data_IF_905581751506
#
_entry.id   IF_905581751506
#
_cell.length_a   1.000
_cell.length_b   1.000
_cell.length_c   1.000
_cell.angle_alpha   90.00
_cell.angle_beta   90.00
_cell.angle_gamma   90.00
#
_symmetry.space_group_name_H-M   'P 1'
#
loop_
_entity.id
_entity.type
_entity.pdbx_description
1 polymer ?
#
# COMPACT_ATOMS: atom_id res chain seq x y z
N UNK A 1 15.61 -6.70 28.55
CA UNK A 1 16.38 -6.50 27.18
C UNK A 1 17.81 -6.46 26.93
N UNK A 2 18.41 -7.31 26.68
CA UNK A 2 20.11 -7.67 26.21
C UNK A 2 20.41 -7.13 25.47
N UNK A 3 21.26 -6.11 25.29
CA UNK A 3 21.43 -5.59 23.73
C UNK A 3 23.42 -5.59 23.33
N UNK A 4 23.62 -6.45 22.42
CA UNK A 4 24.66 -6.36 22.71
C UNK A 4 25.07 -5.32 21.15
N UNK A 5 26.25 -4.74 21.59
CA UNK A 5 26.90 -3.74 20.81
C UNK A 5 26.69 -4.48 19.27
N UNK A 6 26.46 -3.92 18.22
CA UNK A 6 26.08 -4.13 16.69
C UNK A 6 27.37 -3.17 16.00
N UNK A 7 27.95 -3.60 15.07
CA UNK A 7 29.27 -3.29 14.58
C UNK A 7 29.10 -3.54 13.05
N UNK A 8 27.90 -4.03 12.60
CA UNK A 8 27.74 -4.16 11.19
C UNK A 8 26.83 -3.45 10.76
N UNK A 9 26.14 -3.22 9.12
CA UNK A 9 24.77 -2.59 8.71
C UNK A 9 24.22 -3.75 7.88
N UNK A 10 23.41 -3.20 7.68
CA UNK A 10 22.13 -3.57 6.86
C UNK A 10 22.22 -2.88 5.08
N UNK A 11 22.36 -3.36 3.82
CA UNK A 11 21.82 -3.25 2.87
C UNK A 11 20.93 -3.08 1.83
N UNK A 12 19.63 -2.66 2.23
CA UNK A 12 18.15 -2.46 1.34
C UNK A 12 18.38 -1.87 0.25
N UNK A 13 17.06 -2.61 -0.40
CA UNK A 13 17.05 -1.72 -1.79
C UNK A 13 17.08 0.33 -2.65
N UNK A 14 16.83 0.71 -0.75
CA UNK A 14 17.17 1.99 -0.80
C UNK A 14 18.51 2.62 -0.20
N UNK A 15 19.40 2.15 0.46
CA UNK A 15 20.84 2.38 0.83
C UNK A 15 21.04 1.53 2.18
N UNK A 16 22.21 1.82 2.62
CA UNK A 16 22.75 1.06 4.26
C UNK A 16 22.29 2.02 5.22
N UNK A 17 22.53 1.02 5.94
CA UNK A 17 21.88 1.77 7.30
C UNK A 17 22.78 0.32 8.79
N UNK A 18 22.89 1.17 9.39
CA UNK A 18 24.34 0.95 10.90
C UNK A 18 23.36 0.01 12.05
N UNK A 19 23.58 -1.34 12.11
CA UNK A 19 22.82 -1.76 13.49
C UNK A 19 23.40 -1.65 14.07
N UNK A 20 23.00 -0.95 15.59
CA UNK A 20 23.13 -0.05 16.69
C UNK A 20 23.52 -1.54 17.43
N UNK A 21 22.11 -2.11 17.55
CA UNK A 21 22.32 -3.46 18.25
C UNK A 21 21.56 -4.42 17.86
N UNK A 22 21.83 -5.67 18.94
CA UNK A 22 21.11 -7.19 18.19
C UNK A 22 20.76 -7.89 19.56
N UNK A 23 19.49 -8.07 19.77
CA UNK A 23 19.62 -8.86 20.93
C UNK A 23 17.88 -9.60 21.05
N UNK A 24 17.64 -10.83 21.53
CA UNK A 24 16.13 -11.03 21.57
C UNK A 24 15.13 -9.83 22.16
N UNK A 25 13.95 -9.70 21.53
CA UNK A 25 12.86 -8.89 22.39
C UNK A 25 11.72 -9.26 22.77
N UNK A 26 10.97 -9.33 23.35
CA UNK A 26 9.73 -10.16 23.58
C UNK A 26 8.63 -9.01 23.57
N UNK A 27 7.66 -9.46 23.13
CA UNK A 27 6.45 -8.52 22.25
C UNK A 27 5.48 -9.56 23.04
N UNK A 28 4.15 -8.99 23.75
CA UNK A 28 3.11 -9.15 24.83
C UNK A 28 2.08 -8.75 23.70
N UNK A 29 1.29 -9.72 23.11
CA UNK A 29 -0.20 -9.28 22.61
C UNK A 29 -1.00 -9.24 23.74
N UNK A 30 -2.46 -7.96 23.46
CA UNK A 30 -3.25 -7.47 24.03
C UNK A 30 -4.24 -9.27 24.22
N UNK A 31 -3.99 -10.40 23.61
CA UNK A 31 -4.42 -11.46 23.91
C UNK A 31 -3.67 -12.12 25.00
N UNK A 32 -2.76 -11.72 25.67
CA UNK A 32 -1.76 -12.31 27.04
C UNK A 32 -0.83 -13.08 25.93
N UNK A 33 -0.16 -13.35 24.44
CA UNK A 33 0.24 -14.08 24.32
C UNK A 33 1.40 -13.81 24.23
N UNK A 34 2.69 -14.36 24.66
CA UNK A 34 4.01 -14.23 24.54
C UNK A 34 4.75 -14.43 22.77
N UNK A 35 5.20 -13.64 22.53
CA UNK A 35 5.86 -13.48 20.90
C UNK A 35 7.57 -13.20 21.30
N UNK A 36 8.79 -14.28 21.33
CA UNK A 36 9.88 -13.89 21.54
C UNK A 36 10.88 -13.67 20.55
N UNK A 37 11.24 -12.68 19.59
CA UNK A 37 11.65 -12.72 18.31
C UNK A 37 13.38 -12.80 19.16
N UNK A 38 14.02 -13.27 17.94
CA UNK A 38 15.25 -14.10 18.74
C UNK A 38 16.30 -13.04 17.48
N UNK A 39 17.72 -12.97 18.11
CA UNK A 39 18.81 -11.92 16.82
C UNK A 39 17.90 -10.52 16.58
N UNK A 40 16.76 -9.69 17.26
CA UNK A 40 16.76 -8.70 16.22
C UNK A 40 17.54 -7.48 16.45
N UNK A 41 17.97 -7.06 15.17
CA UNK A 41 18.65 -6.28 14.69
C UNK A 41 18.17 -4.82 15.09
N UNK A 42 18.44 -3.90 15.71
CA UNK A 42 18.11 -2.40 15.94
C UNK A 42 18.50 -1.45 15.30
N UNK A 43 17.96 -0.82 14.36
CA UNK A 43 18.53 0.35 13.29
C UNK A 43 17.55 1.59 13.36
N UNK A 44 17.70 2.79 14.11
CA UNK A 44 17.66 3.57 14.53
C UNK A 44 17.28 4.60 13.37
N UNK A 45 17.91 4.80 12.17
CA UNK A 45 18.07 5.53 11.19
C UNK A 45 16.22 4.62 9.90
N UNK A 46 16.00 4.14 10.38
CA UNK A 46 14.89 2.99 9.86
C UNK A 46 13.64 3.33 10.32
N UNK A 47 12.96 4.29 9.31
CA UNK A 47 11.31 4.68 9.65
C UNK A 47 10.65 3.86 9.81
N UNK A 48 11.09 2.52 9.36
CA UNK A 48 9.50 1.31 8.82
C UNK A 48 9.84 0.60 10.24
N UNK A 49 8.26 0.48 11.11
CA UNK A 49 8.01 -0.21 12.53
C UNK A 49 8.34 -1.55 12.21
N UNK A 50 9.09 -1.56 12.85
CA UNK A 50 9.18 -3.48 13.61
C UNK A 50 9.22 -4.46 12.88
N UNK A 51 10.01 -4.45 11.85
CA UNK A 51 10.43 -5.82 11.08
C UNK A 51 11.08 -6.50 11.72
N UNK A 52 10.94 -7.82 12.63
CA UNK A 52 11.44 -8.60 12.87
C UNK A 52 12.40 -9.35 11.74
N UNK A 53 13.88 -9.14 11.04
CA UNK A 53 14.04 -9.75 10.04
C UNK A 53 15.00 -10.96 10.36
N UNK A 54 14.12 -11.94 11.44
CA UNK A 54 14.98 -13.15 12.05
C UNK A 54 15.23 -13.99 10.85
N UNK A 55 16.79 -13.90 10.58
CA UNK A 55 17.65 -15.37 9.53
C UNK A 55 16.95 -14.77 8.06
N UNK A 56 17.67 -13.58 7.72
CA UNK A 56 17.49 -13.69 6.26
C UNK A 56 18.95 -13.69 5.82
N UNK A 57 19.84 -13.90 6.35
CA UNK A 57 21.33 -13.28 5.92
C UNK A 57 22.10 -14.96 5.89
N UNK A 58 21.73 -15.53 6.81
CA UNK A 58 22.59 -17.11 7.54
C UNK A 58 22.35 -17.89 6.09
N UNK A 59 21.52 -18.12 5.03
CA UNK A 59 20.86 -19.11 4.03
C UNK A 59 21.34 -18.71 2.67
N UNK A 60 21.50 -17.75 2.29
CA UNK A 60 21.19 -17.06 0.79
C UNK A 60 20.11 -17.68 0.22
N UNK A 61 18.88 -17.46 0.74
CA UNK A 61 17.77 -18.20 -0.02
C UNK A 61 17.53 -17.55 -1.45
N UNK A 62 17.57 -17.82 -2.21
CA UNK A 62 17.28 -17.62 -3.76
C UNK A 62 15.95 -17.77 -4.11
N UNK A 63 15.51 -17.87 -3.04
CA UNK A 63 13.40 -18.36 -3.42
C UNK A 63 12.59 -17.91 -3.26
N UNK A 64 12.39 -16.23 -4.42
CA UNK A 64 11.26 -15.76 -4.09
C UNK A 64 10.28 -16.05 -5.21
N UNK A 65 9.26 -16.12 -4.29
CA UNK A 65 7.92 -16.74 -4.42
C UNK A 65 6.74 -15.88 -4.88
N UNK A 66 6.93 -14.79 -5.63
CA UNK A 66 6.00 -13.36 -5.72
C UNK A 66 6.66 -12.39 -4.64
N UNK A 67 4.77 -11.97 -4.26
CA UNK A 67 4.81 -10.74 -3.19
C UNK A 67 5.06 -11.23 -1.74
N UNK A 68 5.27 -12.37 -1.59
CA UNK A 68 4.97 -13.21 -0.25
C UNK A 68 6.39 -13.34 0.18
N UNK A 69 6.99 -12.27 1.32
CA UNK A 69 8.63 -12.96 2.08
C UNK A 69 8.17 -13.96 2.97
N UNK A 70 8.88 -15.00 3.21
CA UNK A 70 9.71 -16.20 3.63
C UNK A 70 9.96 -15.99 5.29
N UNK A 71 9.16 -15.88 5.89
CA UNK A 71 9.96 -15.29 7.11
C UNK A 71 9.94 -16.94 8.30
N UNK A 72 11.03 -17.03 8.24
CA UNK A 72 11.63 -18.44 8.92
C UNK A 72 11.00 -18.45 10.26
N UNK A 73 10.55 -18.56 11.11
CA UNK A 73 9.84 -18.88 12.40
C UNK A 73 10.17 -20.35 13.23
N UNK A 74 11.09 -20.58 14.06
CA UNK A 74 11.08 -21.35 15.05
C UNK A 74 10.20 -21.37 16.14
N UNK A 75 8.58 -22.40 15.72
CA UNK A 75 7.78 -22.44 16.41
C UNK A 75 8.29 -23.82 17.34
N UNK A 76 8.37 -23.06 19.01
CA UNK A 76 8.37 -24.15 19.73
C UNK A 76 6.96 -24.76 19.38
N UNK A 77 7.07 -26.26 19.69
CA UNK A 77 5.56 -27.03 19.79
C UNK A 77 4.98 -26.79 21.01
N UNK A 78 4.06 -25.23 20.91
CA UNK A 78 2.81 -25.05 21.28
C UNK A 78 1.65 -24.62 20.26
N UNK A 79 1.10 -26.09 20.21
CA UNK A 79 -0.48 -26.30 19.58
C UNK A 79 -0.38 -25.46 18.79
N UNK A 80 -0.01 -26.11 17.35
CA UNK A 80 -1.12 -25.55 15.87
C UNK A 80 -2.52 -26.38 16.42
N UNK A 81 -3.40 -25.20 16.47
CA UNK A 81 -3.92 -25.36 16.59
C UNK A 81 -4.74 -26.32 16.19
N UNK A 82 -4.87 -27.72 16.16
CA UNK A 82 -5.61 -28.81 15.76
C UNK A 82 -7.31 -28.89 15.56
N UNK A 83 -7.56 -28.16 15.10
CA UNK A 83 -9.16 -27.64 15.54
C UNK A 83 -9.46 -27.29 13.97
N UNK A 84 -9.86 -28.18 13.19
CA UNK A 84 -10.73 -28.61 12.04
C UNK A 84 -10.12 -27.85 10.62
N UNK A 85 -9.52 -28.18 10.12
CA UNK A 85 -8.93 -27.68 8.94
C UNK A 85 -9.92 -27.59 7.86
N UNK A 86 -11.11 -26.87 7.95
CA UNK A 86 -12.03 -26.27 7.16
C UNK A 86 -11.68 -25.04 6.30
N UNK A 87 -11.67 -25.47 4.77
CA UNK A 87 -11.09 -24.64 4.61
C UNK A 87 -11.39 -23.12 4.37
N UNK A 88 -13.13 -22.82 5.16
CA UNK A 88 -13.21 -21.21 5.15
C UNK A 88 -12.78 -20.66 6.42
N UNK A 89 -12.39 -21.73 7.21
CA UNK A 89 -11.79 -21.17 8.73
C UNK A 89 -9.78 -20.49 8.52
N UNK A 90 -9.55 -21.58 7.66
CA UNK A 90 -7.92 -21.02 7.08
C UNK A 90 -8.15 -19.87 6.20
N UNK A 91 -8.79 -19.62 5.29
CA UNK A 91 -9.43 -18.60 4.49
C UNK A 91 -9.68 -17.54 5.42
N UNK A 92 -10.24 -17.30 6.14
CA UNK A 92 -10.25 -16.08 7.31
C UNK A 92 -8.97 -16.12 8.16
N UNK A 93 -8.25 -17.30 8.99
CA UNK A 93 -7.29 -16.89 9.47
C UNK A 93 -6.07 -16.44 8.75
N UNK A 94 -6.48 -16.96 7.41
CA UNK A 94 -4.76 -16.10 6.42
C UNK A 94 -4.78 -15.17 5.92
N UNK A 95 -5.97 -14.20 6.80
CA UNK A 95 -5.97 -12.82 6.20
C UNK A 95 -6.69 -12.99 4.88
N UNK A 96 -7.67 -14.00 4.90
CA UNK A 96 -9.10 -13.90 3.90
C UNK A 96 -8.38 -13.79 2.33
N UNK A 97 -7.43 -15.07 2.61
CA UNK A 97 -6.56 -15.30 1.53
C UNK A 97 -7.42 -16.18 0.29
N UNK A 98 -6.69 -15.99 -0.71
CA UNK A 98 -7.72 -16.51 -2.22
C UNK A 98 -7.56 -18.14 -2.13
N UNK A 99 -8.29 -18.69 -2.96
CA UNK A 99 -8.53 -20.32 -2.67
C UNK A 99 -7.58 -20.96 -3.39
N UNK A 100 -6.77 -20.17 -4.33
CA UNK A 100 -5.73 -20.56 -5.66
C UNK A 100 -4.66 -20.83 -4.30
N UNK A 101 -4.80 -20.03 -3.13
CA UNK A 101 -3.44 -19.79 -2.66
C UNK A 101 -3.56 -20.70 -1.27
N UNK A 102 -4.94 -21.14 -1.17
CA UNK A 102 -5.35 -22.30 -0.41
C UNK A 102 -5.02 -23.74 -0.69
N UNK A 103 -4.79 -23.49 -1.93
CA UNK A 103 -5.00 -25.31 -2.83
C UNK A 103 -3.30 -25.19 -2.95
N UNK A 104 -2.31 -23.70 -3.10
CA UNK A 104 -1.09 -24.12 -2.84
C UNK A 104 -0.47 -24.77 -1.69
N UNK A 105 -0.96 -24.16 -0.72
CA UNK A 105 -1.04 -24.65 1.45
C UNK A 105 -1.24 -25.76 1.25
N UNK A 106 -2.36 -26.48 0.41
CA UNK A 106 -3.02 -27.59 0.58
C UNK A 106 -2.10 -28.74 -0.09
N UNK A 107 -0.90 -28.38 -1.39
CA UNK A 107 -0.38 -29.50 -2.32
C UNK A 107 0.72 -29.56 -1.22
N UNK A 108 1.32 -28.75 -0.85
CA UNK A 108 2.54 -28.17 -0.34
C UNK A 108 2.30 -29.09 1.50
N UNK A 109 1.41 -29.57 2.04
CA UNK A 109 1.24 -30.05 2.70
C UNK A 109 1.64 -29.40 3.98
N UNK A 110 1.46 -27.98 3.95
CA UNK A 110 1.85 -27.09 5.18
C UNK A 110 0.60 -26.96 6.12
N UNK A 111 -0.74 -27.56 5.72
CA UNK A 111 -1.52 -27.49 6.78
C UNK A 111 -2.35 -28.82 7.15
N UNK A 112 -2.44 -29.68 8.67
CA UNK A 112 -2.21 -30.86 8.31
C UNK A 112 -4.01 -30.92 8.29
N UNK A 113 -3.95 -32.51 7.58
CA UNK A 113 -5.73 -32.44 7.30
C UNK A 113 -6.74 -31.51 6.83
N UNK A 114 -5.85 -30.39 6.26
CA UNK A 114 -6.62 -30.04 4.89
C UNK A 114 -7.68 -30.72 4.21
N UNK A 115 -8.80 -30.65 3.99
CA UNK A 115 -9.56 -31.06 3.12
C UNK A 115 -9.44 -30.01 1.84
N UNK A 116 -9.30 -30.36 0.33
CA UNK A 116 -9.03 -29.69 -0.78
C UNK A 116 -10.69 -29.46 -1.06
N UNK A 117 -11.64 -29.38 -0.18
CA UNK A 117 -12.99 -28.71 -0.74
C UNK A 117 -13.06 -27.41 -1.61
N UNK A 118 -14.00 -27.00 -2.25
CA UNK A 118 -14.20 -25.33 -2.80
C UNK A 118 -14.42 -24.77 -1.87
N UNK A 119 -14.12 -23.61 -1.72
CA UNK A 119 -14.54 -22.55 -0.83
C UNK A 119 -15.88 -21.74 -1.03
N UNK A 120 -16.24 -21.48 -0.03
CA UNK A 120 -17.85 -20.72 -0.20
C UNK A 120 -17.41 -19.03 -0.50
N UNK A 121 -18.50 -17.83 -1.20
CA UNK A 121 -18.34 -16.92 -1.19
C UNK A 121 -18.10 -16.35 0.37
N UNK A 122 -17.00 -16.02 0.47
CA UNK A 122 -16.54 -14.71 1.64
C UNK A 122 -17.27 -13.50 1.39
N UNK A 123 -18.53 -13.13 2.15
CA UNK A 123 -18.84 -11.62 2.34
C UNK A 123 -18.03 -10.45 2.11
N UNK A 124 -16.81 -10.61 3.11
CA UNK A 124 -16.02 -9.78 3.69
C UNK A 124 -14.85 -9.48 2.05
N UNK A 125 -14.87 -10.35 1.40
CA UNK A 125 -13.75 -10.50 -0.11
C UNK A 125 -14.68 -10.16 -0.86
N UNK A 126 -15.71 -10.59 -1.44
CA UNK A 126 -16.69 -9.65 -2.31
C UNK A 126 -16.74 -8.31 -1.86
N UNK A 127 -16.99 -7.82 -0.40
CA UNK A 127 -16.82 -6.13 -0.50
C UNK A 127 -15.65 -5.79 -0.55
N UNK A 128 -14.61 -6.79 -0.19
CA UNK A 128 -13.36 -5.63 -0.43
C UNK A 128 -12.61 -5.77 -1.54
N UNK A 129 -13.50 -6.71 -2.52
CA UNK A 129 -12.89 -6.92 -4.03
C UNK A 129 -13.67 -6.09 -5.18
N UNK A 130 -14.83 -5.44 -4.54
CA UNK A 130 -15.73 -4.99 -5.23
C UNK A 130 -15.34 -3.64 -6.27
N UNK A 131 -14.82 -4.11 -7.49
CA UNK A 131 -14.36 -3.08 -8.01
C UNK A 131 -15.39 -1.99 -8.53
N UNK A 132 -15.26 -1.16 -9.07
CA UNK A 132 -15.79 0.16 -9.56
C UNK A 132 -16.58 -0.56 -10.67
N UNK A 133 -18.07 -0.01 -11.02
CA UNK A 133 -18.14 -0.78 -12.18
C UNK A 133 -17.56 0.92 -13.14
N UNK A 134 -17.07 0.11 -14.36
CA UNK A 134 -16.59 0.95 -15.41
C UNK A 134 -17.50 2.56 -15.62
N UNK A 135 -17.82 3.58 -15.34
CA UNK A 135 -18.67 4.96 -16.24
C UNK A 135 -19.03 4.49 -17.38
N UNK A 136 -19.59 4.88 -17.81
CA UNK A 136 -20.29 5.10 -19.51
C UNK A 136 -19.74 6.16 -20.13
N UNK A 137 -18.76 5.61 -21.20
CA UNK A 137 -18.01 6.87 -21.56
C UNK A 137 -18.56 7.94 -21.97
N UNK A 138 -19.48 8.95 -21.66
CA UNK A 138 -19.64 10.09 -22.36
C UNK A 138 -18.58 10.72 -22.88
N UNK A 139 -18.69 10.22 -24.62
CA UNK A 139 -17.37 10.42 -25.85
C UNK A 139 -18.00 11.81 -26.30
N UNK A 140 -19.32 12.74 -26.60
CA UNK A 140 -19.24 13.28 -26.91
C UNK A 140 -19.26 14.61 -26.77
N UNK A 141 -17.47 14.78 -28.20
CA UNK A 141 -17.18 16.55 -27.94
C UNK A 141 -18.61 17.42 -28.03
N UNK A 142 -18.62 18.65 -27.45
CA UNK A 142 -19.39 19.84 -27.69
C UNK A 142 -19.25 20.45 -29.16
N UNK A 143 -20.49 20.63 -30.02
CA UNK A 143 -20.93 21.67 -30.97
C UNK A 143 -20.40 22.56 -31.09
N UNK A 144 -20.71 23.54 -30.19
CA UNK A 144 -20.35 24.87 -29.84
C UNK A 144 -19.66 25.23 -29.08
N UNK A 145 -18.42 25.92 -29.29
CA UNK A 145 -17.59 27.13 -28.67
C UNK A 145 -18.09 27.55 -27.12
N UNK A 146 -17.44 27.39 -26.12
CA UNK A 146 -18.12 27.33 -24.78
C UNK A 146 -19.40 26.63 -24.50
N UNK A 147 -19.69 26.08 -25.10
CA UNK A 147 -20.75 24.94 -24.86
C UNK A 147 -20.67 24.23 -23.54
N UNK A 148 -19.21 23.74 -22.85
CA UNK A 148 -18.65 23.14 -21.70
C UNK A 148 -17.05 23.46 -21.49
N UNK A 149 -17.13 23.98 -20.66
CA UNK A 149 -15.48 24.31 -20.25
C UNK A 149 -15.43 23.52 -18.78
N UNK A 150 -14.45 22.88 -19.00
CA UNK A 150 -14.12 22.17 -17.63
C UNK A 150 -12.97 23.57 -16.89
N UNK A 151 -13.33 23.06 -15.77
CA UNK A 151 -11.77 24.13 -14.99
C UNK A 151 -11.95 23.61 -13.73
N UNK A 152 -10.13 24.13 -13.46
CA UNK A 152 -9.68 23.61 -12.25
C UNK A 152 -8.94 24.42 -11.53
N UNK A 153 -8.83 24.55 -9.99
CA UNK A 153 -8.02 25.89 -9.61
C UNK A 153 -6.84 24.58 -8.99
N UNK A 154 -5.86 25.10 -8.67
CA UNK A 154 -4.87 24.24 -7.95
C UNK A 154 -4.24 25.30 -7.18
N UNK A 155 -3.93 24.45 -6.34
CA UNK A 155 -3.19 25.84 -4.75
C UNK A 155 -3.61 25.51 -3.73
N UNK A 156 -3.22 25.91 -2.85
CA UNK A 156 -1.96 27.21 -2.67
C UNK A 156 -1.09 26.34 -2.60
N UNK A 157 0.22 26.77 -3.98
CA UNK A 157 1.58 25.96 -4.16
C UNK A 157 2.31 26.51 -2.95
N UNK A 158 3.62 25.60 -2.75
CA UNK A 158 4.50 25.82 -1.51
C UNK A 158 5.27 27.43 -1.77
N UNK A 159 5.47 26.88 -3.23
CA UNK A 159 6.57 27.58 -3.23
C UNK A 159 5.62 28.98 -4.57
N UNK A 160 5.51 30.42 -3.93
CA UNK A 160 4.96 31.61 -5.04
C UNK A 160 5.80 31.56 -5.87
N UNK A 161 5.28 31.23 -7.47
CA UNK A 161 5.00 31.85 -8.67
C UNK A 161 5.67 33.18 -8.95
N UNK A 162 6.44 33.82 -9.66
CA UNK A 162 7.06 35.26 -10.23
C UNK A 162 5.64 35.99 -10.11
N UNK A 163 5.41 37.29 -9.71
CA UNK A 163 4.50 38.20 -9.52
C UNK A 163 3.98 37.88 -7.80
N UNK A 164 3.85 36.75 -7.40
CA UNK A 164 3.39 36.26 -5.76
C UNK A 164 2.12 35.47 -5.91
N UNK A 165 1.96 34.86 -7.23
CA UNK A 165 1.27 33.88 -7.57
C UNK A 165 0.67 32.66 -6.39
N UNK A 166 0.13 32.42 -5.74
CA UNK A 166 -0.21 31.15 -5.39
C UNK A 166 -0.89 29.83 -5.50
N UNK A 167 -1.75 30.43 -7.28
CA UNK A 167 -2.83 29.13 -7.73
C UNK A 167 -2.43 29.31 -8.93
N UNK A 168 -2.98 28.34 -9.62
CA UNK A 168 -3.20 28.47 -11.24
C UNK A 168 -4.67 28.15 -11.00
N UNK A 169 -5.68 28.37 -12.26
CA UNK A 169 -6.57 28.63 -13.03
C UNK A 169 -6.36 27.51 -14.29
N UNK A 170 -6.80 26.46 -14.83
CA UNK A 170 -7.34 25.97 -16.05
C UNK A 170 -8.54 26.01 -16.04
N UNK A 171 -8.99 26.66 -17.63
CA UNK A 171 -9.89 26.40 -18.59
C UNK A 171 -9.71 25.72 -19.50
N UNK A 172 -10.40 24.47 -20.24
CA UNK A 172 -10.32 23.77 -20.94
C UNK A 172 -11.90 23.87 -21.85
N UNK A 173 -11.97 24.63 -23.13
CA UNK A 173 -13.02 24.50 -24.07
C UNK A 173 -13.30 22.77 -24.47
N UNK A 174 -14.26 22.00 -24.58
CA UNK A 174 -14.62 20.74 -24.62
C UNK A 174 -14.38 21.16 -26.40
N UNK A 175 -15.12 21.98 -26.92
CA UNK A 175 -15.13 22.30 -28.32
C UNK A 175 -13.38 22.33 -28.75
N UNK A 176 -12.91 23.45 -28.73
CA UNK A 176 -11.44 23.45 -28.93
C UNK A 176 -10.26 21.81 -28.24
N UNK A 177 -10.77 21.63 -27.02
CA UNK A 177 -9.75 20.92 -26.41
C UNK A 177 -8.41 21.86 -26.09
N UNK A 178 -8.50 22.90 -26.49
CA UNK A 178 -7.67 23.90 -25.84
C UNK A 178 -6.84 24.83 -24.58
N UNK A 179 -6.47 23.69 -23.82
CA UNK A 179 -6.24 23.84 -22.42
C UNK A 179 -5.04 25.42 -21.86
N UNK A 180 -6.21 26.30 -21.42
CA UNK A 180 -5.50 27.94 -21.15
C UNK A 180 -4.91 27.80 -19.45
N UNK A 181 -3.96 27.80 -19.00
CA UNK A 181 -3.45 28.46 -17.70
C UNK A 181 -3.36 29.53 -17.66
N UNK A 182 -3.75 29.74 -16.25
CA UNK A 182 -3.50 31.24 -15.92
C UNK A 182 -2.93 31.55 -14.14
N UNK A 183 -2.09 32.06 -13.78
CA UNK A 183 -1.16 32.03 -12.68
C UNK A 183 -2.09 33.56 -11.55
N UNK A 184 -2.80 32.94 -10.90
CA UNK A 184 -3.68 33.48 -9.57
C UNK A 184 -3.03 33.54 -8.39
N UNK A 185 -3.06 35.08 -7.54
CA UNK A 185 -2.83 35.38 -6.37
C UNK A 185 -3.45 34.46 -5.28
N UNK A 186 -4.89 34.29 -5.70
CA UNK A 186 -6.03 33.80 -4.39
C UNK A 186 -7.20 33.32 -5.18
N UNK A 187 -7.80 32.14 -4.98
CA UNK A 187 -9.16 31.61 -5.62
C UNK A 187 -10.00 32.68 -5.46
N UNK A 188 -10.23 33.65 -5.39
CA UNK A 188 -11.62 35.00 -5.45
C UNK A 188 -10.93 35.27 -6.92
N UNK A 189 -10.11 35.44 -7.25
CA UNK A 189 -9.62 36.17 -8.52
C UNK A 189 -9.93 35.29 -9.85
N UNK A 190 -10.34 34.09 -9.96
CA UNK A 190 -11.00 32.99 -10.95
C UNK A 190 -12.12 33.66 -12.32
N UNK A 191 -13.19 33.84 -11.24
CA UNK A 191 -13.98 34.86 -11.87
C UNK A 191 -13.89 35.52 -13.05
N UNK A 192 -13.10 36.66 -12.68
CA UNK A 192 -12.28 37.56 -13.36
C UNK A 192 -11.53 36.63 -14.77
N UNK A 193 -10.65 35.96 -14.35
CA UNK A 193 -9.79 35.53 -15.23
C UNK A 193 -11.04 34.53 -16.21
N UNK A 194 -12.07 34.48 -15.98
CA UNK A 194 -13.22 33.41 -16.69
C UNK A 194 -13.56 34.23 -17.20
N UNK A 195 -13.94 35.93 -17.39
CA UNK A 195 -14.13 36.61 -18.15
C UNK A 195 -12.74 36.74 -19.37
N UNK A 196 -11.72 36.80 -18.57
CA UNK A 196 -10.40 37.09 -20.22
C UNK A 196 -10.79 36.08 -20.81
N UNK A 197 -10.04 34.57 -20.26
CA UNK A 197 -10.65 33.53 -21.14
C UNK A 197 -11.71 33.90 -22.26
N UNK A 198 -13.35 34.12 -21.80
CA UNK A 198 -14.33 34.22 -22.98
C UNK A 198 -14.18 35.20 -23.55
N UNK A 199 -13.23 36.05 -22.83
CA UNK A 199 -12.65 37.73 -24.59
C UNK A 199 -11.85 36.47 -25.29
N UNK A 200 -11.47 36.25 -25.21
CA UNK A 200 -10.24 35.93 -26.02
C UNK A 200 -10.30 33.86 -26.59
N UNK A 201 -11.74 33.15 -26.74
CA UNK A 201 -12.37 32.69 -27.46
C UNK A 201 -13.31 32.77 -28.60
#
# INVERSE_FOLDING_TARGET
MYLLKGGSSITMKNGVSRIVAIGDVQLESDLRHMIILKKVRHTPDFRMSLTSSGNLDDERIEDYIGTLYKARFSTHKSGICTIDSNIDICHKRLGHMTEKGLKIISKKKLIPNFEDKMMNNCSHCLMGKQHMISFNKSSQRREKVLDLVYSDVCGPMKVKILGGCSYFVTFIDDFFRNVRAYAIKTNDQVFEIFKLFHLMV
#
